data_IF_877478827995
#
_entry.id   IF_877478827995
#
_cell.length_a   1.000
_cell.length_b   1.000
_cell.length_c   1.000
_cell.angle_alpha   90.00
_cell.angle_beta   90.00
_cell.angle_gamma   90.00
#
_symmetry.space_group_name_H-M   'P 1'
#
loop_
_entity.id
_entity.type
_entity.pdbx_description
1 polymer ?
#
# COMPACT_ATOMS: atom_id res chain seq x y z
N UNK A 1 -16.92 -22.16 7.74
CA UNK A 1 -17.78 -21.07 7.04
C UNK A 1 -17.26 -19.71 6.26
N UNK A 2 -16.38 -19.66 6.71
CA UNK A 2 -15.32 -18.40 6.23
C UNK A 2 -14.50 -19.21 4.71
N UNK A 3 -14.31 -20.15 4.34
CA UNK A 3 -14.08 -20.29 2.92
C UNK A 3 -14.64 -20.41 2.02
N UNK A 4 -16.13 -20.26 2.37
CA UNK A 4 -16.96 -19.88 1.33
C UNK A 4 -17.31 -18.91 0.71
N UNK A 5 -16.83 -17.34 1.66
CA UNK A 5 -16.85 -16.41 1.27
C UNK A 5 -15.51 -15.81 0.68
N UNK A 6 -14.43 -16.64 0.02
CA UNK A 6 -13.51 -16.38 -0.54
C UNK A 6 -13.77 -15.42 -2.01
N UNK A 7 -14.58 -16.25 -2.47
CA UNK A 7 -14.82 -15.78 -4.15
C UNK A 7 -15.86 -14.70 -4.13
N UNK A 8 -16.27 -14.49 -2.83
CA UNK A 8 -17.00 -13.26 -3.17
C UNK A 8 -16.56 -12.13 -2.62
N UNK A 9 -15.65 -12.12 -1.80
CA UNK A 9 -14.64 -10.52 -1.58
C UNK A 9 -13.76 -10.35 -2.92
N UNK A 10 -13.60 -11.20 -3.74
CA UNK A 10 -12.82 -11.79 -5.36
C UNK A 10 -13.22 -10.48 -6.23
N UNK A 11 -14.88 -9.85 -5.73
CA UNK A 11 -15.64 -9.14 -6.60
C UNK A 11 -15.43 -7.72 -5.43
N UNK A 12 -15.39 -6.52 -7.01
CA UNK A 12 -14.80 -5.42 -6.52
C UNK A 12 -16.06 -4.42 -5.41
N UNK A 13 -17.17 -4.70 -5.74
CA UNK A 13 -18.22 -4.40 -4.38
C UNK A 13 -18.40 -4.72 -3.28
N UNK A 14 -17.68 -6.13 -3.47
CA UNK A 14 -18.07 -6.91 -1.93
C UNK A 14 -16.84 -6.39 -1.09
N UNK A 15 -15.56 -6.43 -1.72
CA UNK A 15 -14.24 -5.71 -1.09
C UNK A 15 -14.53 -4.35 -0.71
N UNK A 16 -15.25 -3.47 -1.85
CA UNK A 16 -15.80 -2.31 -1.01
C UNK A 16 -16.62 -2.06 -0.16
N UNK A 17 -17.93 -3.10 0.05
CA UNK A 17 -18.40 -3.37 0.98
C UNK A 17 -18.04 -3.67 2.41
N UNK A 18 -17.01 -4.71 2.33
CA UNK A 18 -16.15 -4.78 3.56
C UNK A 18 -15.54 -4.26 3.98
N UNK A 19 -14.80 -3.51 2.91
CA UNK A 19 -13.47 -1.98 3.53
C UNK A 19 -14.85 -1.07 3.96
N UNK A 20 -15.96 -0.29 3.81
CA UNK A 20 -16.61 0.38 4.65
C UNK A 20 -17.10 -0.29 5.79
N UNK A 21 -17.43 -1.57 6.13
CA UNK A 21 -17.91 -2.07 7.43
C UNK A 21 -16.71 -1.90 8.38
N UNK A 22 -15.12 -2.05 7.63
CA UNK A 22 -14.21 -2.36 8.43
C UNK A 22 -13.34 -0.73 8.93
N UNK A 23 -14.26 -0.04 8.20
CA UNK A 23 -13.71 1.47 8.47
C UNK A 23 -12.65 1.79 7.63
N UNK A 24 -12.44 1.54 6.26
CA UNK A 24 -11.35 1.67 4.98
C UNK A 24 -11.21 3.06 5.25
N UNK A 25 -11.97 3.85 4.71
CA UNK A 25 -12.27 5.20 4.84
C UNK A 25 -11.67 6.17 5.78
N UNK A 26 -12.03 5.72 7.11
CA UNK A 26 -11.02 6.29 8.37
C UNK A 26 -9.86 6.09 8.45
N UNK A 27 -8.81 5.22 7.86
CA UNK A 27 -7.34 4.73 7.84
C UNK A 27 -7.00 5.43 6.50
N UNK A 28 -7.45 5.35 5.41
CA UNK A 28 -7.10 6.29 4.33
C UNK A 28 -6.88 7.50 4.67
N UNK A 29 -7.43 7.81 5.61
CA UNK A 29 -7.85 9.74 5.55
C UNK A 29 -6.29 9.67 6.41
N UNK A 30 -6.69 8.94 7.71
CA UNK A 30 -5.62 9.22 8.71
C UNK A 30 -4.38 8.89 8.09
N UNK A 31 -3.77 7.98 6.92
CA UNK A 31 -2.57 7.56 6.54
C UNK A 31 -2.19 8.78 5.35
N UNK A 32 -3.36 9.44 4.73
CA UNK A 32 -3.13 10.60 3.58
C UNK A 32 -2.53 12.02 4.77
N UNK A 33 -3.56 12.14 5.61
CA UNK A 33 -2.92 13.36 6.52
C UNK A 33 -1.50 13.23 7.59
N UNK A 34 -1.49 11.95 7.57
CA UNK A 34 -0.38 11.64 8.97
C UNK A 34 1.00 11.13 8.69
N UNK A 35 0.61 10.44 7.09
CA UNK A 35 2.31 9.45 6.66
C UNK A 35 2.06 9.93 5.36
N UNK A 36 1.32 9.91 4.24
CA UNK A 36 1.55 10.51 3.12
C UNK A 36 2.00 12.06 2.65
N UNK A 37 1.26 13.14 3.47
CA UNK A 37 1.36 14.21 3.82
C UNK A 37 1.61 14.81 2.42
N UNK A 38 0.68 14.31 1.35
CA UNK A 38 0.92 14.94 -0.23
C UNK A 38 0.60 16.77 -0.07
N UNK A 39 1.47 16.89 -1.12
CA UNK A 39 1.34 18.79 -1.50
C UNK A 39 0.70 18.54 -2.88
N UNK A 40 -0.28 19.52 -3.19
CA UNK A 40 -0.71 20.42 -4.40
C UNK A 40 0.68 19.85 -5.43
N UNK A 41 0.97 19.53 -6.34
CA UNK A 41 1.35 18.98 -7.69
C UNK A 41 2.41 17.73 -7.23
N UNK A 42 2.30 17.19 -6.21
CA UNK A 42 3.50 16.05 -6.07
C UNK A 42 3.01 15.31 -6.84
N UNK A 43 4.36 14.47 -7.48
CA UNK A 43 4.05 12.99 -8.43
C UNK A 43 3.76 12.11 -7.51
N UNK A 44 2.90 10.82 -7.70
CA UNK A 44 2.31 10.31 -6.90
C UNK A 44 2.82 8.95 -7.51
N UNK A 45 3.45 7.81 -7.49
CA UNK A 45 3.38 6.66 -8.02
C UNK A 45 2.44 5.75 -6.98
N UNK A 46 1.76 4.81 -7.25
CA UNK A 46 0.93 3.69 -6.02
C UNK A 46 0.69 2.31 -7.12
N UNK A 47 1.98 1.56 -6.38
CA UNK A 47 1.75 0.34 -6.51
C UNK A 47 0.98 -0.59 -5.67
N UNK A 48 0.27 -1.08 -6.67
CA UNK A 48 -1.06 -1.67 -5.92
C UNK A 48 -2.18 -1.02 -6.06
N UNK A 49 -2.20 -0.17 -6.75
CA UNK A 49 -3.19 0.70 -6.64
C UNK A 49 -4.68 1.22 -6.30
N UNK A 50 -5.46 -0.48 -6.66
CA UNK A 50 -6.16 -0.94 -6.51
C UNK A 50 -7.59 -0.47 -7.44
N UNK A 51 -8.71 -0.20 -7.12
CA UNK A 51 -9.80 0.90 -7.66
C UNK A 51 -9.50 2.37 -7.78
N UNK A 52 -7.98 2.60 -7.23
CA UNK A 52 -7.77 3.82 -7.07
C UNK A 52 -7.87 4.61 -5.54
N UNK A 53 -8.60 4.42 -4.43
CA UNK A 53 -9.19 4.80 -3.58
C UNK A 53 -8.19 5.84 -3.09
N UNK A 54 -6.81 5.27 -3.09
CA UNK A 54 -6.28 6.77 -2.20
C UNK A 54 -6.50 8.53 -3.19
N UNK A 55 -6.72 8.59 -4.36
CA UNK A 55 -6.69 9.38 -4.86
C UNK A 55 -7.68 10.85 -4.37
N UNK A 56 -8.36 9.86 -3.88
CA UNK A 56 -9.97 10.55 -3.01
C UNK A 56 -9.51 11.27 -1.87
N UNK A 57 -8.74 11.03 -1.14
CA UNK A 57 -7.58 11.38 -0.24
C UNK A 57 -6.33 12.42 -0.04
N UNK A 58 -5.82 12.51 -1.38
CA UNK A 58 -4.68 13.17 -1.87
C UNK A 58 -5.34 14.79 -2.54
N UNK A 59 -4.70 15.81 -1.80
CA UNK A 59 -4.86 16.64 -3.24
C UNK A 59 -4.34 16.56 -4.18
N UNK A 60 -4.91 17.39 -5.26
CA UNK A 60 -4.48 17.59 -6.73
C UNK A 60 -3.05 17.11 -6.77
N UNK A 61 -2.80 16.25 -7.78
CA UNK A 61 -1.57 15.61 -7.65
C UNK A 61 -1.55 14.95 -9.17
N UNK A 62 0.00 14.90 -9.62
CA UNK A 62 -0.05 13.85 -10.76
C UNK A 62 -0.05 12.19 -10.45
N UNK A 63 -0.74 11.60 -10.57
CA UNK A 63 -1.22 9.92 -9.75
C UNK A 63 -1.13 9.38 -11.02
N UNK A 64 -0.05 8.21 -10.74
CA UNK A 64 0.16 6.54 -11.12
C UNK A 64 -0.05 5.71 -10.18
N UNK A 65 -0.98 5.28 -11.12
CA UNK A 65 -1.39 3.49 -10.14
C UNK A 65 -0.99 2.52 -11.30
N UNK A 66 -0.49 1.41 -10.41
CA UNK A 66 -0.42 0.15 -11.32
C UNK A 66 -1.58 -1.07 -10.29
N UNK A 67 -2.04 -1.44 -11.22
CA UNK A 67 -2.62 -2.84 -10.34
C UNK A 67 -2.74 -4.18 -11.51
N UNK A 68 -2.10 -5.20 -11.10
CA UNK A 68 -2.66 -6.44 -12.51
C UNK A 68 -3.89 -6.96 -12.05
N UNK A 69 -5.06 -6.27 -11.46
CA UNK A 69 -6.23 -6.92 -11.57
C UNK A 69 -7.07 -6.22 -12.70
N UNK A 70 -7.41 -6.10 -13.47
CA UNK A 70 -8.13 -5.51 -14.85
C UNK A 70 -9.36 -4.49 -14.22
N UNK A 71 -9.56 -5.49 -13.35
CA UNK A 71 -11.42 -4.79 -13.00
C UNK A 71 -11.28 -3.82 -11.80
N UNK A 72 -10.29 -3.84 -11.59
CA UNK A 72 -10.27 -2.73 -10.14
C UNK A 72 -9.25 -1.09 -11.32
N UNK A 73 -8.35 -1.76 -12.29
CA UNK A 73 -8.21 -0.50 -13.05
C UNK A 73 -9.39 -0.12 -14.10
N UNK A 74 -10.02 -0.94 -14.24
CA UNK A 74 -11.29 -0.65 -15.05
C UNK A 74 -12.33 0.99 -14.29
N UNK A 75 -12.51 0.65 -12.64
CA UNK A 75 -13.12 1.04 -12.37
C UNK A 75 -11.91 2.17 -11.46
N UNK A 76 -10.80 2.11 -11.41
CA UNK A 76 -9.98 3.33 -11.03
C UNK A 76 -10.29 4.33 -12.66
N UNK A 77 -10.34 3.96 -13.57
CA UNK A 77 -9.99 4.83 -14.83
C UNK A 77 -11.47 5.61 -15.07
N UNK A 78 -12.41 4.86 -14.94
CA UNK A 78 -14.00 5.21 -15.15
C UNK A 78 -14.33 6.35 -13.25
N UNK A 79 -13.26 6.29 -12.05
CA UNK A 79 -13.49 7.05 -11.36
C UNK A 79 -12.84 8.29 -10.91
N UNK A 80 -11.63 7.75 -11.27
CA UNK A 80 -10.51 9.28 -11.90
C UNK A 80 -9.80 9.34 -12.70
N UNK A 81 -10.92 9.82 -14.16
CA UNK A 81 -9.83 10.06 -15.39
C UNK A 81 -8.82 11.02 -15.69
N UNK A 82 -8.63 11.69 -14.52
CA UNK A 82 -7.43 12.96 -14.50
C UNK A 82 -5.85 11.62 -14.03
N UNK A 83 -5.86 10.80 -13.62
CA UNK A 83 -5.32 9.76 -13.27
C UNK A 83 -5.15 8.98 -14.13
N UNK A 84 -3.62 8.71 -14.32
CA UNK A 84 -3.33 7.28 -14.95
C UNK A 84 -3.05 6.24 -14.41
N UNK A 85 -3.64 5.11 -14.75
CA UNK A 85 -3.76 3.68 -14.47
C UNK A 85 -3.38 2.66 -15.32
N UNK A 86 -2.10 1.88 -14.60
CA UNK A 86 -2.00 0.46 -15.54
C UNK A 86 -2.23 -0.71 -15.30
N UNK A 87 -2.93 -1.79 -16.19
CA UNK A 87 -3.16 -2.86 -15.61
C UNK A 87 -2.11 -3.79 -16.12
N UNK A 88 -0.86 -3.84 -15.08
CA UNK A 88 0.29 -4.35 -15.14
C UNK A 88 1.02 -4.27 -13.78
N UNK A 89 1.88 -5.40 -13.63
CA UNK A 89 3.29 -5.28 -12.48
C UNK A 89 3.66 -4.14 -12.85
N UNK A 90 3.96 -3.11 -11.81
CA UNK A 90 4.80 -2.07 -11.89
C UNK A 90 6.58 -3.02 -12.03
N UNK A 91 7.44 -2.30 -13.15
CA UNK A 91 9.05 -2.52 -12.93
C UNK A 91 9.46 -1.93 -14.14
N UNK A 92 11.08 -2.13 -13.69
CA UNK A 92 12.28 -0.78 -14.24
C UNK A 92 11.32 -0.45 -15.83
N UNK A 93 10.62 -1.16 -16.54
CA UNK A 93 10.58 -1.12 -18.30
C UNK A 93 9.27 -0.11 -18.65
N UNK A 94 8.11 -0.05 -17.44
CA UNK A 94 6.83 0.37 -17.51
C UNK A 94 7.11 1.63 -17.03
N UNK A 95 7.75 2.04 -16.31
CA UNK A 95 8.02 3.48 -15.43
C UNK A 95 8.55 4.37 -16.39
N UNK A 96 8.35 5.75 -16.35
CA UNK A 96 8.55 6.67 -17.46
C UNK A 96 10.19 7.39 -16.67
N UNK A 97 10.73 7.56 -15.93
CA UNK A 97 12.11 7.98 -15.65
C UNK A 97 12.37 7.49 -13.97
N UNK A 98 13.40 7.54 -13.73
CA UNK A 98 14.11 7.74 -12.82
C UNK A 98 14.08 8.99 -11.91
N UNK A 99 14.14 9.04 -10.86
CA UNK A 99 13.89 10.27 -10.11
C UNK A 99 12.96 11.28 -10.44
N UNK A 100 11.77 10.78 -10.54
CA UNK A 100 10.32 11.20 -11.23
C UNK A 100 9.68 11.55 -10.29
N UNK A 101 9.39 10.77 -9.07
CA UNK A 101 8.10 11.03 -7.81
C UNK A 101 8.65 11.57 -7.28
N UNK A 102 7.91 12.02 -6.16
CA UNK A 102 8.13 13.25 -5.30
C UNK A 102 7.55 11.69 -3.75
N UNK A 103 6.72 11.19 -3.83
CA UNK A 103 5.89 10.38 -2.93
C UNK A 103 6.04 8.85 -3.95
N UNK A 104 6.10 7.88 -3.34
CA UNK A 104 5.85 5.98 -4.03
C UNK A 104 4.79 5.67 -2.58
N UNK A 105 3.84 5.26 -2.75
CA UNK A 105 2.91 4.38 -2.23
C UNK A 105 2.73 2.86 -2.73
N UNK A 106 2.48 1.81 -1.30
CA UNK A 106 2.65 0.75 -1.59
C UNK A 106 2.05 0.32 -0.13
N UNK A 107 0.83 -0.09 -0.51
CA UNK A 107 -0.24 -0.31 0.56
C UNK A 107 -1.36 -1.56 0.36
N UNK A 108 -0.85 -2.53 1.54
CA UNK A 108 -1.08 -3.96 1.48
C UNK A 108 -0.78 -4.66 0.38
N UNK A 109 0.30 -4.69 -0.13
CA UNK A 109 1.48 -4.98 -1.07
C UNK A 109 2.34 -6.24 -0.37
N UNK A 110 2.88 -5.63 0.76
CA UNK A 110 4.45 -6.19 0.49
C UNK A 110 4.39 -7.62 1.47
N UNK A 111 2.90 -7.91 1.98
CA UNK A 111 2.48 -9.37 2.61
C UNK A 111 1.83 -10.25 1.66
N UNK A 112 2.06 -9.75 0.25
CA UNK A 112 2.09 -10.68 -0.96
C UNK A 112 2.81 -10.92 -1.39
N UNK A 113 4.44 -10.08 -1.29
CA UNK A 113 5.42 -10.76 -2.03
C UNK A 113 6.48 -11.47 -1.14
N UNK A 114 7.21 -12.37 -1.59
CA UNK A 114 8.01 -12.80 -1.41
C UNK A 114 9.27 -11.96 -0.93
N UNK A 115 10.78 -12.37 0.23
CA UNK A 115 11.38 -11.43 -0.10
C UNK A 115 11.89 -11.16 -0.92
N UNK A 116 12.50 -11.84 -1.92
CA UNK A 116 13.22 -11.36 -2.84
C UNK A 116 11.98 -10.33 -3.71
N UNK A 117 10.61 -10.39 -4.21
CA UNK A 117 10.32 -9.22 -4.91
C UNK A 117 9.92 -7.86 -3.77
N UNK A 118 9.87 -8.22 -2.61
CA UNK A 118 9.78 -6.72 -1.71
C UNK A 118 11.02 -6.37 -1.75
N UNK A 119 12.25 -6.45 -2.11
CA UNK A 119 13.50 -5.84 -2.53
C UNK A 119 13.63 -5.58 -3.57
N UNK A 120 13.03 -5.90 -4.12
CA UNK A 120 12.56 -5.53 -5.78
C UNK A 120 12.14 -4.06 -6.04
N UNK A 121 10.79 -4.19 -5.13
CA UNK A 121 10.33 -3.11 -4.78
C UNK A 121 10.25 -2.08 -4.02
N UNK A 122 11.31 -2.25 -3.02
CA UNK A 122 12.05 -1.03 -2.12
C UNK A 122 12.83 -0.48 -3.32
N UNK A 123 14.22 -1.35 -4.00
CA UNK A 123 15.07 -0.69 -4.79
C UNK A 123 14.53 0.04 -6.25
N UNK A 124 13.12 -0.53 -7.07
CA UNK A 124 12.49 0.24 -7.59
C UNK A 124 11.77 1.47 -7.23
N UNK A 125 11.17 1.32 -6.10
CA UNK A 125 10.90 2.58 -5.37
C UNK A 125 11.92 3.44 -4.97
N UNK A 126 12.86 3.40 -4.33
CA UNK A 126 14.15 4.27 -4.62
C UNK A 126 14.79 4.85 -5.72
N UNK A 127 14.97 3.99 -6.92
CA UNK A 127 15.14 4.87 -7.93
C UNK A 127 14.49 5.57 -8.54
N UNK A 128 12.86 5.61 -8.78
CA UNK A 128 12.53 6.47 -9.17
C UNK A 128 11.85 7.39 -8.61
N UNK A 129 11.82 7.63 -6.94
CA UNK A 129 11.91 9.04 -6.13
C UNK A 129 12.68 9.17 -6.26
N UNK A 130 12.50 11.25 -6.75
CA UNK A 130 13.46 11.96 -6.14
C UNK A 130 14.45 12.43 -5.61
N UNK A 131 15.70 12.91 -5.33
CA UNK A 131 16.11 13.11 -3.82
C UNK A 131 15.46 13.94 -3.21
N UNK A 132 15.27 13.64 -2.07
CA UNK A 132 14.13 14.05 -0.39
C UNK A 132 12.86 13.53 -0.82
N UNK A 133 12.69 12.66 -1.80
CA UNK A 133 11.26 11.85 -1.97
C UNK A 133 11.34 10.51 -1.38
N UNK A 134 10.03 9.88 -1.22
CA UNK A 134 9.98 9.31 0.30
C UNK A 134 8.45 8.41 -0.58
N UNK A 135 8.63 6.73 0.05
CA UNK A 135 7.61 5.65 0.16
C UNK A 135 7.17 5.44 1.29
N UNK A 136 5.94 5.46 1.25
CA UNK A 136 5.27 4.39 2.31
C UNK A 136 4.59 3.36 2.42
N UNK A 137 4.18 2.65 2.93
CA UNK A 137 3.84 1.55 2.86
C UNK A 137 3.07 1.60 4.23
N UNK A 138 2.00 0.66 3.78
CA UNK A 138 1.01 -0.02 4.98
C UNK A 138 0.92 -1.54 5.25
N UNK A 139 1.22 -2.34 5.64
CA UNK A 139 1.00 -3.75 5.86
C UNK A 139 0.43 -4.17 7.04
N UNK A 140 -0.07 -5.76 6.96
CA UNK A 140 -0.26 -6.29 8.59
C UNK A 140 1.04 -7.00 8.98
N UNK A 141 1.12 -6.89 10.48
CA UNK A 141 2.20 -6.91 11.25
C UNK A 141 2.28 -7.95 12.09
N UNK A 142 2.96 -9.05 12.23
CA UNK A 142 2.77 -9.79 13.80
C UNK A 142 3.45 -8.74 14.77
N UNK A 143 3.06 -8.51 15.74
CA UNK A 143 3.54 -8.04 17.19
C UNK A 143 3.46 -8.77 18.57
N UNK A 144 4.16 -8.72 19.28
CA UNK A 144 4.37 -9.11 20.41
C UNK A 144 3.03 -9.30 21.33
N UNK A 145 2.59 -9.48 22.39
CA UNK A 145 1.01 -8.99 23.04
C UNK A 145 -0.21 -8.61 22.46
N UNK A 146 -0.04 -9.47 20.80
CA UNK A 146 -1.34 -9.62 19.56
C UNK A 146 -2.33 -9.95 20.47
N UNK A 147 -3.92 -9.68 20.49
CA UNK A 147 -4.94 -10.30 20.83
C UNK A 147 -5.14 -11.42 20.19
N UNK A 148 -5.34 -12.40 20.34
CA UNK A 148 -5.72 -14.11 19.81
C UNK A 148 -7.15 -13.85 18.06
N UNK A 149 -7.55 -12.89 19.25
CA UNK A 149 -8.78 -11.92 17.83
C UNK A 149 -7.72 -11.70 16.42
N UNK A 150 -7.29 -11.12 17.08
CA UNK A 150 -6.33 -9.93 16.14
C UNK A 150 -5.29 -10.90 15.19
N UNK A 151 -4.84 -11.75 15.82
CA UNK A 151 -3.43 -12.91 15.60
C UNK A 151 -4.76 -13.87 14.40
N UNK A 152 -5.73 -14.05 14.70
CA UNK A 152 -6.53 -14.86 13.98
C UNK A 152 -7.06 -14.14 12.60
N UNK A 153 -7.56 -12.80 12.85
CA UNK A 153 -7.53 -12.16 11.38
C UNK A 153 -6.21 -12.17 10.76
N UNK A 154 -5.03 -11.95 11.08
CA UNK A 154 -3.96 -11.56 10.54
C UNK A 154 -3.90 -12.73 9.63
N UNK A 155 -4.04 -13.84 10.42
CA UNK A 155 -3.95 -15.45 9.83
C UNK A 155 -4.56 -15.49 8.42
N UNK A 156 -5.58 -15.14 8.73
CA UNK A 156 -6.53 -14.90 7.59
C UNK A 156 -6.68 -14.52 6.75
N UNK A 157 -5.76 -13.16 6.54
CA UNK A 157 -5.37 -12.22 5.41
C UNK A 157 -4.65 -13.21 4.14
N UNK A 158 -5.22 -12.71 3.28
CA UNK A 158 -4.32 -13.10 1.76
C UNK A 158 -3.35 -13.04 2.08
N UNK A 159 -2.44 -12.10 2.29
CA UNK A 159 -1.08 -12.22 2.50
C UNK A 159 -0.15 -13.48 2.81
N UNK A 160 0.36 -14.10 2.16
CA UNK A 160 1.49 -15.04 2.62
C UNK A 160 2.49 -14.75 3.03
N UNK A 161 2.64 -13.84 3.15
CA UNK A 161 4.40 -12.87 3.90
C UNK A 161 3.73 -11.94 4.41
N UNK A 162 3.29 -11.77 5.68
CA UNK A 162 3.02 -11.32 6.63
C UNK A 162 4.18 -11.38 7.82
N UNK A 163 4.79 -10.56 7.61
CA UNK A 163 5.88 -10.45 8.17
C UNK A 163 5.68 -9.36 9.80
N UNK A 164 7.25 -10.21 10.60
CA UNK A 164 7.09 -8.98 11.99
C UNK A 164 7.73 -7.87 11.19
N UNK A 165 7.79 -6.57 12.70
CA UNK A 165 8.73 -5.21 12.09
C UNK A 165 9.89 -5.37 11.86
N UNK A 166 10.70 -6.14 12.82
CA UNK A 166 12.28 -5.93 12.45
C UNK A 166 12.11 -6.58 10.89
N UNK A 167 11.53 -7.70 10.26
CA UNK A 167 11.64 -8.22 9.21
C UNK A 167 11.42 -7.13 8.22
N UNK A 168 10.19 -6.41 8.02
CA UNK A 168 10.05 -5.16 7.07
C UNK A 168 10.87 -4.35 7.06
N UNK A 169 11.34 -3.59 8.12
CA UNK A 169 12.62 -3.02 8.08
C UNK A 169 13.72 -3.38 7.72
N UNK A 170 13.79 -4.70 8.12
CA UNK A 170 15.58 -5.10 7.32
C UNK A 170 15.43 -4.97 5.81
N UNK A 171 14.22 -5.68 5.13
CA UNK A 171 13.69 -5.32 3.54
C UNK A 171 13.88 -4.20 2.94
N UNK A 172 13.58 -3.24 3.54
CA UNK A 172 13.20 -1.58 3.41
C UNK A 172 14.96 -1.23 3.43
N UNK A 173 15.97 -1.38 4.60
CA UNK A 173 17.04 -1.17 4.50
C UNK A 173 17.85 -1.52 3.64
N UNK A 174 17.58 -2.46 2.88
CA UNK A 174 18.59 -2.98 1.82
C UNK A 174 18.70 -1.77 1.07
N UNK A 175 17.86 -0.71 0.73
CA UNK A 175 17.33 0.22 -0.53
C UNK A 175 17.51 1.44 0.54
N UNK A 176 17.23 1.97 1.23
CA UNK A 176 16.62 3.10 2.23
C UNK A 176 18.03 3.14 3.35
N UNK A 177 18.37 4.33 3.73
CA UNK A 177 19.58 4.30 4.53
C UNK A 177 18.58 4.69 5.99
N UNK A 178 17.52 5.43 5.55
CA UNK A 178 16.24 6.29 6.86
C UNK A 178 15.20 5.73 6.01
N UNK A 179 15.09 4.92 7.71
CA UNK A 179 13.67 4.09 7.52
C UNK A 179 12.98 3.81 9.13
N UNK A 180 11.71 4.78 8.79
CA UNK A 180 11.04 4.76 10.22
C UNK A 180 9.66 4.22 10.26
N UNK A 181 9.63 3.41 11.29
CA UNK A 181 8.26 2.35 11.46
C UNK A 181 7.41 2.29 12.75
N UNK A 182 6.23 2.33 12.48
CA UNK A 182 5.25 2.79 13.18
C UNK A 182 4.47 1.75 12.98
N UNK A 183 3.65 1.04 13.93
CA UNK A 183 2.78 0.30 14.52
C UNK A 183 1.51 1.07 15.03
N UNK A 184 0.58 0.45 14.15
CA UNK A 184 -0.97 1.40 14.40
C UNK A 184 -1.53 0.18 14.75
N UNK A 185 -2.57 0.37 15.54
CA UNK A 185 -3.76 -0.62 15.95
C UNK A 185 -5.35 -0.01 15.46
N UNK A 186 -5.27 1.28 15.36
CA UNK A 186 -6.49 2.12 14.94
C UNK A 186 -6.64 2.24 13.94
N UNK A 187 -5.77 1.49 12.85
CA UNK A 187 -6.26 2.12 11.22
C UNK A 187 -7.45 1.63 10.88
N UNK A 188 -8.04 0.86 11.88
CA UNK A 188 -9.53 -0.21 11.29
C UNK A 188 -9.90 -0.34 12.75
N UNK A 189 -11.72 -0.55 12.25
CA UNK A 189 -12.32 -0.34 13.32
C UNK A 189 -12.61 -2.26 14.07
N UNK A 190 -11.66 -2.70 13.66
CA UNK A 190 -11.99 -4.20 14.17
C UNK A 190 -9.69 -4.62 14.33
N UNK A 191 -9.98 -5.19 15.67
CA UNK A 191 -8.67 -5.74 16.63
C UNK A 191 -7.76 -5.63 15.18
N UNK A 192 -6.99 -5.03 14.24
CA UNK A 192 -6.13 -5.81 13.23
C UNK A 192 -4.32 -4.62 14.00
N UNK A 193 -3.05 -5.50 12.97
CA UNK A 193 -2.28 -4.43 13.82
C UNK A 193 -1.63 -4.13 12.39
N UNK A 194 -1.45 -2.89 11.93
CA UNK A 194 -0.05 -2.31 10.92
C UNK A 194 0.89 -2.25 10.83
N UNK A 195 1.85 -2.23 10.32
CA UNK A 195 2.76 -1.47 10.20
C UNK A 195 2.74 -0.15 9.28
N UNK A 196 3.56 0.70 9.35
CA UNK A 196 3.56 2.04 8.43
C UNK A 196 5.09 1.93 8.28
N UNK A 197 5.49 1.99 7.25
CA UNK A 197 7.06 2.45 6.66
C UNK A 197 7.09 3.91 6.41
N UNK A 198 7.79 4.77 6.97
CA UNK A 198 8.00 5.81 5.82
C UNK A 198 9.87 5.86 5.37
N UNK A 199 9.92 5.27 4.08
CA UNK A 199 11.46 5.39 3.75
C UNK A 199 11.94 6.45 3.16
N UNK A 200 12.68 7.70 3.36
CA UNK A 200 13.37 8.80 2.78
C UNK A 200 14.73 8.33 2.40
N UNK A 201 14.43 8.59 1.24
CA UNK A 201 15.68 8.83 -0.51
C UNK A 201 16.09 10.29 0.24
N UNK A 202 17.89 10.15 0.32
CA UNK A 202 18.69 10.81 0.55
C UNK A 202 19.05 11.43 -0.35
#
# INVERSE_FOLDING_TARGET
>A
MIEAFRPILNLPWAYQMWGSVVGSDGYRKTLAKEHIRARTSDRILDVGCGPGSMVSYLPRSEYVGFDVNPDYIQQARQRFPEAHFTCDRVNEYNLPQSEYFDIVIALGILHHLEDKEAVQLFRMARRTLKPQGRLITLDGVWVAGQSRFARFLLSRDRGRFVRRAEQYVALASTSFSTVNSTVRHDMLRIPYSHLVLECSRD
#
